data_IF_769660655555
#
_entry.id   IF_769660655555
#
_cell.length_a   1.000
_cell.length_b   1.000
_cell.length_c   1.000
_cell.angle_alpha   90.00
_cell.angle_beta   90.00
_cell.angle_gamma   90.00
#
_symmetry.space_group_name_H-M   'P 1'
#
loop_
_entity.id
_entity.type
_entity.pdbx_description
1 polymer ?
#
# COMPACT_ATOMS: atom_id res chain seq x y z
N UNK A 1 12.73 4.50 -7.88
CA UNK A 1 13.57 4.10 -6.93
C UNK A 1 13.21 2.57 -6.64
N UNK A 2 13.76 1.90 -6.36
CA UNK A 2 13.54 0.27 -5.88
C UNK A 2 12.34 0.16 -5.07
N UNK A 3 12.03 0.66 -3.64
CA UNK A 3 11.06 1.18 -2.58
C UNK A 3 9.58 1.26 -3.86
N UNK A 4 9.44 2.15 -4.68
CA UNK A 4 8.45 2.22 -5.73
C UNK A 4 7.94 0.96 -6.45
N UNK A 5 8.94 0.56 -6.82
CA UNK A 5 8.84 -0.73 -7.72
C UNK A 5 7.93 -2.45 -7.11
N UNK A 6 8.31 -1.77 -5.80
CA UNK A 6 8.26 -3.10 -5.12
C UNK A 6 6.44 -2.53 -4.37
N UNK A 7 6.54 -1.73 -3.87
CA UNK A 7 5.12 -0.98 -3.70
C UNK A 7 4.38 -1.24 -4.73
N UNK A 8 4.49 -0.57 -5.87
CA UNK A 8 3.30 -0.61 -7.38
C UNK A 8 3.37 -2.34 -7.97
N UNK A 9 4.16 -3.43 -7.39
CA UNK A 9 4.34 -4.51 -8.02
C UNK A 9 3.02 -5.19 -6.68
N UNK A 10 3.61 -4.73 -5.76
CA UNK A 10 2.60 -5.91 -4.97
C UNK A 10 1.36 -4.81 -4.54
N UNK A 11 0.61 -3.71 -4.57
CA UNK A 11 -0.41 -3.30 -4.71
C UNK A 11 -1.10 -3.37 -5.98
N UNK A 12 -0.81 -3.45 -7.47
CA UNK A 12 -0.97 -4.16 -8.45
C UNK A 12 -1.29 -5.80 -8.28
N UNK A 13 -0.43 -6.43 -7.57
CA UNK A 13 -0.95 -7.78 -7.55
C UNK A 13 -2.19 -8.12 -6.45
N UNK A 14 -2.28 -7.04 -5.88
CA UNK A 14 -2.90 -7.53 -4.52
C UNK A 14 -4.48 -6.88 -4.65
N UNK A 15 -4.43 -5.92 -5.44
CA UNK A 15 -5.53 -5.26 -6.09
C UNK A 15 -6.18 -5.89 -7.46
N UNK A 16 -5.11 -6.61 -8.16
CA UNK A 16 -5.54 -7.86 -9.23
C UNK A 16 -6.40 -9.04 -8.60
N UNK A 17 -5.35 -9.50 -7.36
CA UNK A 17 -6.20 -10.64 -6.94
C UNK A 17 -7.80 -10.55 -6.24
N UNK A 18 -8.18 -9.32 -5.65
CA UNK A 18 -9.36 -8.97 -4.73
C UNK A 18 -10.15 -8.20 -6.26
N UNK A 19 -9.83 -7.72 -7.23
CA UNK A 19 -10.37 -6.36 -7.70
C UNK A 19 -9.76 -7.00 -9.57
N UNK A 20 -10.19 -8.04 -10.00
CA UNK A 20 -9.33 -8.04 -11.34
C UNK A 20 -10.16 -6.96 -12.27
N UNK A 21 -10.94 -6.56 -12.15
CA UNK A 21 -11.85 -5.66 -12.66
C UNK A 21 -11.90 -4.39 -12.34
N UNK A 22 -10.82 -3.83 -11.88
CA UNK A 22 -10.20 -2.56 -11.29
C UNK A 22 -9.36 -2.20 -12.35
N UNK A 23 -9.50 -0.66 -12.62
CA UNK A 23 -8.49 -0.31 -13.82
C UNK A 23 -7.57 0.48 -12.62
N UNK A 24 -6.34 0.20 -12.69
CA UNK A 24 -4.98 0.48 -12.20
C UNK A 24 -4.60 1.72 -13.09
N UNK A 25 -5.04 2.36 -14.12
CA UNK A 25 -4.12 3.10 -15.24
C UNK A 25 -4.46 4.02 -14.58
N UNK A 26 -5.35 4.81 -13.79
CA UNK A 26 -5.34 5.67 -12.54
C UNK A 26 -4.18 5.87 -11.97
N UNK A 27 -3.79 4.78 -11.02
CA UNK A 27 -2.41 4.71 -10.24
C UNK A 27 -1.26 5.97 -10.97
N UNK A 28 -0.94 7.24 -9.98
CA UNK A 28 -0.01 7.96 -10.61
C UNK A 28 1.09 7.91 -9.73
N UNK A 29 2.67 8.27 -9.94
CA UNK A 29 3.43 8.53 -8.74
C UNK A 29 3.18 9.57 -7.34
N UNK A 30 1.78 9.82 -7.61
CA UNK A 30 1.16 10.71 -6.25
C UNK A 30 0.80 9.69 -5.60
N UNK A 31 -0.04 8.72 -5.94
CA UNK A 31 -0.76 7.49 -4.89
C UNK A 31 0.16 7.08 -4.45
N UNK A 32 1.41 6.68 -5.04
CA UNK A 32 2.27 5.96 -4.82
C UNK A 32 3.16 6.77 -3.67
N UNK A 33 4.19 7.56 -3.90
CA UNK A 33 4.33 8.41 -2.84
C UNK A 33 3.40 8.73 -1.15
N UNK A 34 2.42 8.86 -1.69
CA UNK A 34 1.27 8.74 -0.59
C UNK A 34 1.63 7.57 0.49
N UNK A 35 1.18 6.06 -0.38
CA UNK A 35 1.27 5.13 -0.06
C UNK A 35 2.83 4.81 0.43
N UNK A 36 3.93 5.19 0.02
CA UNK A 36 4.78 5.13 0.51
C UNK A 36 5.54 5.61 1.77
N UNK A 37 4.89 7.26 1.83
CA UNK A 37 4.75 8.01 2.71
C UNK A 37 4.17 7.63 4.64
N UNK A 38 3.06 6.64 3.84
CA UNK A 38 2.06 6.13 5.17
C UNK A 38 3.01 4.81 5.29
N UNK A 39 3.62 3.68 4.67
CA UNK A 39 4.10 2.95 4.80
C UNK A 39 5.60 3.31 5.42
N UNK A 40 6.46 4.26 5.70
CA UNK A 40 7.50 4.93 5.98
C UNK A 40 6.96 5.28 7.43
N UNK A 41 5.98 5.58 7.88
CA UNK A 41 5.57 6.42 9.15
C UNK A 41 4.89 5.11 10.31
N UNK A 42 4.07 3.48 8.91
CA UNK A 42 4.24 2.42 9.62
C UNK A 42 5.35 1.80 10.23
N UNK A 43 5.93 2.12 10.96
CA UNK A 43 7.12 1.35 11.84
C UNK A 43 7.09 -0.05 11.49
N UNK A 44 8.02 -0.75 11.87
CA UNK A 44 8.09 -2.13 11.80
C UNK A 44 6.97 -3.27 12.20
N UNK A 45 6.56 -2.27 13.19
CA UNK A 45 4.96 -2.78 14.48
C UNK A 45 3.88 -2.92 13.46
N UNK A 46 3.67 -2.60 12.25
CA UNK A 46 2.44 -2.58 10.86
C UNK A 46 1.47 -1.63 11.23
N UNK A 47 0.40 -0.93 10.89
CA UNK A 47 -0.81 -0.35 11.09
C UNK A 47 -1.22 -0.94 12.39
N UNK A 48 -0.65 0.41 13.24
CA UNK A 48 -1.96 0.30 14.34
C UNK A 48 -3.40 1.53 14.57
N UNK A 49 -4.45 1.03 15.05
CA UNK A 49 -5.83 2.08 14.78
C UNK A 49 -5.27 3.70 15.38
N UNK A 50 -4.10 4.42 16.11
CA UNK A 50 -3.83 5.26 16.39
C UNK A 50 -2.90 6.20 15.36
N UNK A 51 -2.00 5.03 14.39
CA UNK A 51 -0.91 5.34 13.70
C UNK A 51 -1.49 5.31 12.10
N UNK A 52 -2.69 4.83 11.92
CA UNK A 52 -3.25 4.65 10.39
C UNK A 52 -4.27 5.28 10.56
N UNK A 53 -4.36 5.75 9.67
CA UNK A 53 -5.94 6.14 9.59
C UNK A 53 -6.68 4.90 8.30
N UNK A 54 -6.95 4.14 8.39
CA UNK A 54 -7.29 3.18 7.52
C UNK A 54 -9.22 3.17 6.74
N UNK A 55 -9.70 4.14 6.94
CA UNK A 55 -10.78 4.70 6.24
C UNK A 55 -10.02 5.82 5.56
N UNK A 56 -9.03 6.76 6.02
CA UNK A 56 -8.55 8.04 5.10
C UNK A 56 -7.78 6.84 3.77
N UNK A 57 -7.12 6.51 3.90
CA UNK A 57 -6.34 5.38 2.88
C UNK A 57 -7.43 4.75 2.03
N UNK A 58 -8.67 3.72 2.64
CA UNK A 58 -9.32 3.59 1.69
C UNK A 58 -10.19 4.03 0.96
N UNK A 59 -10.47 5.58 1.57
CA UNK A 59 -11.19 6.70 0.61
C UNK A 59 -10.32 7.20 -0.32
N UNK A 60 -9.26 7.09 -0.16
CA UNK A 60 -8.14 7.93 -1.12
C UNK A 60 -7.69 6.60 -2.34
N UNK A 61 -7.83 5.37 -1.28
CA UNK A 61 -7.19 4.32 -2.64
C UNK A 61 -8.78 3.75 -3.69
N UNK A 62 -9.56 4.33 -3.29
CA UNK A 62 -11.17 4.29 -3.87
C UNK A 62 -11.42 5.15 -4.64
N UNK A 63 -10.96 6.16 -4.57
CA UNK A 63 -10.56 7.34 -5.78
C UNK A 63 -9.89 7.08 -7.05
N UNK A 64 -8.76 6.27 -6.57
CA UNK A 64 -7.86 5.75 -8.12
C UNK A 64 -8.38 4.05 -8.38
N UNK A 65 -8.91 3.54 -7.26
CA UNK A 65 -9.10 2.05 -7.51
C UNK A 65 -11.14 1.81 -7.27
N UNK A 66 -11.60 2.02 -8.45
CA UNK A 66 -13.13 1.87 -7.63
C UNK A 66 -13.32 0.30 -7.60
N UNK A 67 -13.56 0.12 -5.96
CA UNK A 67 -14.16 -0.74 -5.76
C UNK A 67 -13.14 -1.71 -4.59
N UNK A 68 -11.87 -0.38 -4.11
CA UNK A 68 -10.85 -1.08 -3.46
C UNK A 68 -11.93 -0.62 -1.77
N UNK A 69 -12.46 -0.12 -1.56
CA UNK A 69 -13.51 -0.02 -0.30
C UNK A 69 -14.17 -1.30 -0.04
N UNK A 70 -14.68 -2.03 -1.22
CA UNK A 70 -15.18 -3.52 -0.75
C UNK A 70 -14.39 -4.46 -0.10
N UNK A 71 -13.11 -3.79 -0.37
CA UNK A 71 -11.52 -5.02 0.58
C UNK A 71 -12.14 -5.00 1.70
N UNK A 72 -12.28 -6.35 2.95
CA UNK A 72 -12.18 -5.87 4.07
C UNK A 72 -10.67 -5.22 4.60
N UNK A 73 -11.07 -4.35 5.95
CA UNK A 73 -9.58 -3.81 6.21
C UNK A 73 -9.00 -4.60 7.25
N UNK A 74 -8.97 -5.80 7.75
CA UNK A 74 -7.87 -6.74 8.39
C UNK A 74 -7.07 -7.33 6.50
N UNK A 75 -7.80 -7.67 5.51
CA UNK A 75 -7.13 -7.52 3.88
C UNK A 75 -6.52 -6.41 3.52
N UNK A 76 -6.48 -5.48 4.02
CA UNK A 76 -5.86 -4.20 3.89
C UNK A 76 -4.57 -3.78 4.52
N UNK A 77 -4.61 -3.88 6.23
CA UNK A 77 -4.02 -3.98 7.30
C UNK A 77 -2.77 -4.84 6.82
N UNK A 78 -3.31 -6.72 6.21
CA UNK A 78 -2.65 -7.34 6.17
C UNK A 78 -1.43 -7.25 5.40
N UNK A 79 -1.90 -6.34 3.86
CA UNK A 79 -1.02 -6.25 2.78
C UNK A 79 -0.22 -4.77 3.18
N UNK A 80 -0.91 -4.22 3.91
CA UNK A 80 0.26 -3.11 4.56
C UNK A 80 1.24 -3.19 5.27
N UNK A 81 0.92 -4.27 6.41
CA UNK A 81 2.10 -4.85 7.08
C UNK A 81 3.37 -5.58 6.27
N UNK A 82 2.92 -6.14 5.47
CA UNK A 82 3.56 -7.04 4.39
C UNK A 82 4.46 -6.29 3.36
N UNK A 83 3.84 -5.19 3.33
CA UNK A 83 4.60 -3.61 2.05
C UNK A 83 5.73 -3.19 3.11
N UNK A 84 5.25 -3.47 4.21
CA UNK A 84 6.41 -2.39 5.22
C UNK A 84 7.58 -3.16 5.62
N UNK A 85 6.93 -4.11 5.98
CA UNK A 85 8.05 -5.19 5.93
C UNK A 85 8.99 -5.50 4.77
N UNK A 86 8.41 -5.65 3.64
CA UNK A 86 9.25 -5.68 2.51
C UNK A 86 10.14 -4.42 2.18
N UNK A 87 9.20 -3.34 2.44
CA UNK A 87 10.14 -1.91 2.26
C UNK A 87 11.65 -1.87 3.30
N UNK A 88 11.52 -1.87 4.25
CA UNK A 88 12.15 -2.08 5.61
C UNK A 88 13.36 -3.29 5.10
N UNK A 89 13.20 -4.36 4.35
CA UNK A 89 13.67 -5.75 3.81
C UNK A 89 14.62 -4.88 2.92
N UNK A 90 14.52 -4.19 1.82
CA UNK A 90 14.81 -3.73 0.77
C UNK A 90 15.81 -2.16 1.09
N UNK A 91 15.09 -1.65 1.69
CA UNK A 91 16.06 -0.46 2.52
C UNK A 91 17.77 -0.71 3.25
N UNK A 92 17.43 -1.57 3.75
CA UNK A 92 18.64 -2.59 4.87
C UNK A 92 19.57 -3.69 3.75
N UNK A 93 18.69 -3.41 2.44
CA UNK A 93 19.69 -4.21 0.97
C UNK A 93 20.59 -3.09 0.07
N UNK A 94 20.37 -1.69 0.41
CA UNK A 94 21.17 -1.07 -0.03
C UNK A 94 22.73 -0.87 0.78
N UNK A 95 23.48 -1.36 -0.16
CA UNK A 95 24.81 -1.26 0.42
C UNK A 95 25.32 0.46 0.84
N UNK A 96 25.87 0.62 1.73
CA UNK A 96 26.59 1.96 2.48
C UNK A 96 26.92 2.26 0.99
#
# INVERSE_FOLDING_TARGET
>A
MELERIVRAALLAFVQTHLPEADLSGLDDVIFSYVLGVLGDLGPSGPSEENFDMEAFTEMMEAYVPGFAHIPRGTIGDMIQKLSGQLSGARNKEPL
#
